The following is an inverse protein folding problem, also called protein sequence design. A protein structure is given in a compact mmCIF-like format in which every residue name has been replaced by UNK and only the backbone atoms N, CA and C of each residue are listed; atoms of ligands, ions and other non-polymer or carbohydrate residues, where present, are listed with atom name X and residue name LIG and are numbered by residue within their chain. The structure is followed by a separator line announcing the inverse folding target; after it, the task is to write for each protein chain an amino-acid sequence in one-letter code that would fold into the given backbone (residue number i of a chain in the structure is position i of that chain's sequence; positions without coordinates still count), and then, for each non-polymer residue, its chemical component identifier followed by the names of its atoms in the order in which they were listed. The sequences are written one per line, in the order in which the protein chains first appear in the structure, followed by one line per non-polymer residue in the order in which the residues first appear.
data_IF_436311014252
#
_entry.id   IF_436311014252
#
_cell.length_a   1.000
_cell.length_b   1.000
_cell.length_c   1.000
_cell.angle_alpha   90.00
_cell.angle_beta   90.00
_cell.angle_gamma   90.00
#
_symmetry.space_group_name_H-M   'P 1'
#
loop_
_entity.id
_entity.type
_entity.pdbx_description
1 polymer ?
#
# COMPACT_ATOMS: atom_id res chain seq x y z
N UNK A 1 -14.01 37.70 1.95
CA UNK A 1 -12.44 38.53 1.96
C UNK A 1 -11.10 38.26 1.69
N UNK A 2 -10.23 38.87 1.06
CA UNK A 2 -9.41 38.14 0.13
C UNK A 2 -8.44 37.25 0.87
N UNK A 3 -8.65 36.59 2.13
CA UNK A 3 -7.86 35.55 2.53
C UNK A 3 -8.27 34.26 1.61
N UNK A 4 -9.16 34.45 1.61
CA UNK A 4 -9.32 32.60 0.67
C UNK A 4 -8.80 32.78 -0.37
N UNK A 5 -8.27 33.24 -1.12
CA UNK A 5 -7.12 33.58 -2.38
C UNK A 5 -5.50 33.33 -1.91
N UNK A 6 -5.22 33.91 -0.60
CA UNK A 6 -3.54 33.74 0.26
C UNK A 6 -3.97 32.45 0.22
N UNK A 7 -4.41 31.24 0.46
CA UNK A 7 -4.15 30.08 0.51
C UNK A 7 -4.45 28.98 -0.48
N UNK A 8 -4.78 29.57 -1.38
CA UNK A 8 -4.99 28.82 -3.41
C UNK A 8 -3.60 28.79 -4.21
N UNK A 9 -3.87 27.43 -4.55
CA UNK A 9 -3.13 27.90 -6.25
C UNK A 9 -1.57 27.17 -5.46
N UNK A 10 -0.25 27.84 -5.87
CA UNK A 10 1.30 27.29 -6.03
C UNK A 10 1.29 27.78 -4.64
N UNK A 11 0.56 28.82 -3.33
CA UNK A 11 1.20 29.33 -2.74
C UNK A 11 0.87 27.85 -1.56
N UNK A 12 0.31 27.15 -1.62
CA UNK A 12 0.52 25.97 -0.62
C UNK A 12 1.31 25.32 -1.33
N UNK A 13 1.79 25.00 -2.65
CA UNK A 13 2.73 23.76 -3.02
C UNK A 13 4.12 24.85 -2.49
N UNK A 14 4.37 25.94 -2.61
CA UNK A 14 5.20 26.84 -1.87
C UNK A 14 5.67 26.67 -0.12
N UNK A 15 4.34 26.41 -0.02
CA UNK A 15 4.40 26.37 1.80
C UNK A 15 4.80 24.86 2.57
N UNK A 16 4.84 24.07 1.46
CA UNK A 16 4.94 22.51 1.33
C UNK A 16 6.56 22.35 1.39
N UNK A 17 7.49 23.09 0.44
CA UNK A 17 8.74 23.55 0.03
C UNK A 17 9.41 24.05 1.21
N UNK A 18 8.73 24.85 1.67
CA UNK A 18 9.28 25.63 2.94
C UNK A 18 9.48 24.71 4.05
N UNK A 19 8.33 24.04 4.43
CA UNK A 19 8.27 23.08 5.21
C UNK A 19 9.45 21.96 5.37
N UNK A 20 9.34 21.33 3.78
CA UNK A 20 10.41 19.89 3.44
C UNK A 20 11.71 20.63 3.77
N UNK A 21 12.13 21.87 3.35
CA UNK A 21 13.52 22.41 3.48
C UNK A 21 13.84 22.90 4.66
N UNK A 22 13.04 23.28 5.71
CA UNK A 22 12.97 22.96 7.14
C UNK A 22 13.11 21.75 8.11
N UNK A 23 12.58 20.43 7.67
CA UNK A 23 12.59 19.41 8.11
C UNK A 23 14.13 18.67 8.13
N UNK A 24 14.36 18.95 6.26
CA UNK A 24 15.94 18.43 5.76
C UNK A 24 16.75 18.81 6.48
N UNK A 25 16.53 20.69 6.98
CA UNK A 25 17.82 21.17 7.65
C UNK A 25 17.77 20.87 8.88
N UNK A 26 16.95 20.53 9.81
CA UNK A 26 17.05 19.30 11.18
C UNK A 26 17.16 18.40 11.06
N UNK A 27 16.97 17.68 10.19
CA UNK A 27 18.35 16.58 9.41
C UNK A 27 19.20 16.19 9.27
N UNK A 28 20.05 17.59 9.17
CA UNK A 28 21.46 18.20 8.71
C UNK A 28 21.57 17.87 7.04
N UNK A 29 20.72 18.33 6.55
CA UNK A 29 20.78 18.71 4.96
C UNK A 29 20.92 19.90 4.86
N UNK A 30 21.53 20.34 3.82
CA UNK A 30 21.87 21.64 4.03
C UNK A 30 20.99 21.95 2.48
N UNK A 31 19.44 21.85 2.75
CA UNK A 31 18.57 22.70 1.63
C UNK A 31 17.62 23.92 2.28
N UNK A 32 18.67 25.07 1.51
CA UNK A 32 18.23 26.32 1.44
C UNK A 32 16.82 26.51 0.21
N UNK A 33 15.73 26.78 0.50
CA UNK A 33 14.89 27.68 -0.11
C UNK A 33 15.53 28.73 -1.28
N UNK A 34 15.55 29.88 -0.21
CA UNK A 34 15.75 31.20 -0.96
C UNK A 34 16.95 31.44 -2.02
N UNK A 35 18.46 30.44 -0.82
CA UNK A 35 19.83 30.09 -1.67
C UNK A 35 19.49 29.86 -3.27
N UNK A 36 19.07 28.57 -2.98
CA UNK A 36 19.01 27.49 -4.14
C UNK A 36 17.86 27.05 -4.42
N UNK A 37 16.69 27.80 -4.79
CA UNK A 37 15.61 27.55 -4.98
C UNK A 37 15.35 26.28 -5.75
N UNK A 38 15.90 26.17 -7.25
CA UNK A 38 16.18 24.69 -8.03
C UNK A 38 16.53 23.92 -7.69
N UNK A 39 18.13 23.90 -6.66
CA UNK A 39 18.10 22.46 -5.95
C UNK A 39 16.61 21.92 -5.06
N UNK A 40 16.34 22.77 -4.00
CA UNK A 40 15.15 22.63 -3.29
C UNK A 40 14.11 22.14 -4.31
N UNK A 41 13.49 22.66 -5.26
CA UNK A 41 12.44 22.30 -6.19
C UNK A 41 12.65 20.77 -6.59
N UNK A 42 14.25 20.36 -7.18
CA UNK A 42 14.38 19.26 -7.65
C UNK A 42 14.41 17.71 -6.64
N UNK A 43 15.11 18.34 -5.57
CA UNK A 43 14.93 17.53 -3.95
C UNK A 43 13.35 17.49 -3.79
N UNK A 44 12.90 18.30 -3.92
CA UNK A 44 11.41 17.91 -3.24
C UNK A 44 10.62 16.90 -4.32
N UNK A 45 10.67 17.22 -5.87
CA UNK A 45 10.41 16.45 -6.24
C UNK A 45 10.76 14.97 -6.32
N UNK A 46 12.12 14.32 -6.54
CA UNK A 46 12.36 13.40 -6.13
C UNK A 46 11.78 12.59 -4.33
N UNK A 47 12.17 13.64 -3.75
CA UNK A 47 10.85 13.42 -2.10
C UNK A 47 9.67 12.86 -2.92
N UNK A 48 8.97 13.17 -3.06
CA UNK A 48 7.66 12.90 -3.69
C UNK A 48 7.39 11.93 -4.53
N UNK A 49 8.17 11.57 -5.23
CA UNK A 49 8.30 10.00 -5.85
C UNK A 49 8.90 9.34 -4.89
N UNK A 50 9.77 9.25 -4.25
CA UNK A 50 10.38 8.51 -3.09
C UNK A 50 8.65 7.85 -2.31
N UNK A 51 8.45 9.19 -1.60
CA UNK A 51 7.60 8.81 -0.99
C UNK A 51 6.02 8.10 -1.20
N UNK A 52 5.58 8.37 -3.12
CA UNK A 52 4.95 7.37 -3.62
C UNK A 52 4.94 6.25 -3.38
N UNK A 53 6.14 5.55 -3.81
CA UNK A 53 6.80 4.38 -3.82
C UNK A 53 6.96 3.69 -2.27
N UNK A 54 7.37 4.77 -1.50
CA UNK A 54 7.23 4.06 -0.47
C UNK A 54 5.39 3.63 0.43
N UNK A 55 4.84 4.70 0.00
CA UNK A 55 3.47 4.03 0.24
C UNK A 55 2.62 2.76 -0.15
N UNK A 56 3.21 3.07 -1.60
CA UNK A 56 3.01 1.52 -2.48
C UNK A 56 3.45 0.33 -2.16
N UNK A 57 4.54 0.26 -1.53
CA UNK A 57 5.14 -1.10 -1.05
C UNK A 57 4.52 -0.83 0.38
N UNK A 58 4.41 0.04 1.25
CA UNK A 58 3.81 -0.16 2.65
C UNK A 58 2.62 -0.42 2.35
N UNK A 59 1.72 -0.75 1.47
CA UNK A 59 0.62 -0.91 0.88
C UNK A 59 0.20 -2.46 0.52
N UNK A 60 1.38 -2.91 -0.30
CA UNK A 60 1.90 -4.14 -0.67
C UNK A 60 2.00 -5.07 0.32
N UNK A 61 2.93 -4.72 1.47
CA UNK A 61 3.25 -5.09 2.38
C UNK A 61 2.50 -5.38 3.50
N UNK A 62 0.98 -4.69 3.53
CA UNK A 62 0.03 -4.95 4.52
C UNK A 62 -0.57 -5.88 3.93
N UNK A 63 -0.94 -6.07 2.87
CA UNK A 63 -1.80 -6.64 1.82
C UNK A 63 -1.17 -8.25 2.12
N UNK A 64 0.16 -8.87 1.45
CA UNK A 64 1.03 -10.19 1.88
C UNK A 64 0.80 -10.24 3.16
N UNK A 65 1.03 -9.31 4.22
CA UNK A 65 0.80 -10.10 5.25
C UNK A 65 -0.49 -10.25 6.24
N UNK A 66 -1.75 -9.76 5.90
CA UNK A 66 -2.87 -9.35 6.23
C UNK A 66 -4.02 -10.14 5.29
N UNK A 67 -3.54 -10.29 4.33
CA UNK A 67 -4.82 -10.76 2.94
C UNK A 67 -5.62 -9.26 3.00
N UNK A 68 -6.24 -9.89 1.36
CA UNK A 68 -7.07 -8.70 1.32
C UNK A 68 -8.51 -9.37 1.94
N UNK A 69 -8.96 -8.83 2.53
CA UNK A 69 -10.60 -9.25 3.26
C UNK A 69 -11.78 -8.71 2.41
N UNK A 70 -11.09 -8.09 1.59
CA UNK A 70 -12.50 -7.60 -0.16
C UNK A 70 -12.49 -8.53 -0.52
N UNK A 71 -10.92 -9.46 -1.12
CA UNK A 71 -10.74 -9.90 -2.26
C UNK A 71 -12.13 -11.42 -1.51
N UNK A 72 -13.44 -11.80 -2.42
CA UNK A 72 -13.52 -13.10 -2.39
C UNK A 72 -12.49 -14.21 -2.97
N UNK A 73 -12.04 -14.55 -1.57
CA UNK A 73 -11.34 -15.88 -1.80
C UNK A 73 -12.19 -16.76 -2.37
N UNK A 74 -12.22 -17.18 -3.23
CA UNK A 74 -12.93 -18.79 -4.20
C UNK A 74 -13.21 -19.44 -3.19
N UNK A 75 -13.93 -19.74 -2.26
CA UNK A 75 -13.90 -20.60 -1.39
C UNK A 75 -13.56 -21.84 -1.94
N UNK A 76 -12.47 -22.78 -1.14
CA UNK A 76 -12.73 -24.34 -2.46
C UNK A 76 -14.26 -24.83 -2.91
N UNK A 77 -14.71 -25.49 -3.85
CA UNK A 77 -16.03 -25.93 -4.01
C UNK A 77 -16.20 -26.56 -2.98
N UNK A 78 -15.08 -27.71 -2.47
CA UNK A 78 -15.32 -28.98 -1.79
C UNK A 78 -16.14 -27.89 -0.06
N UNK A 79 -15.45 -26.87 0.21
CA UNK A 79 -16.31 -26.06 1.44
C UNK A 79 -17.48 -25.55 1.31
N UNK A 80 -17.74 -25.22 -0.34
CA UNK A 80 -18.89 -24.40 -0.54
C UNK A 80 -20.10 -25.78 -0.51
N UNK A 81 -19.99 -26.85 -0.70
CA UNK A 81 -21.25 -27.76 -0.81
C UNK A 81 -20.65 -28.87 0.06
N UNK A 82 -19.90 -29.00 1.44
CA UNK A 82 -20.39 -29.26 2.60
C UNK A 82 -20.53 -30.51 3.02
N UNK A 83 -20.05 -31.38 1.98
CA UNK A 83 -19.64 -32.71 2.14
C UNK A 83 -18.43 -33.52 1.66
N UNK A 84 -18.03 -33.61 3.16
CA UNK A 84 -16.60 -34.18 3.12
C UNK A 84 -16.61 -35.36 3.41
N UNK A 85 -17.59 -36.26 3.78
CA UNK A 85 -17.81 -37.48 3.55
C UNK A 85 -17.71 -38.33 2.69
N UNK A 86 -16.62 -39.29 2.58
CA UNK A 86 -16.18 -40.24 1.26
C UNK A 86 -15.95 -41.48 2.30
N UNK A 87 -17.77 -42.46 2.01
CA UNK A 87 -18.00 -43.41 2.56
C UNK A 87 -17.01 -44.28 1.01
N UNK A 88 -16.22 -45.39 2.12
CA UNK A 88 -15.31 -46.42 1.15
C UNK A 88 -16.00 -47.75 1.61
N UNK A 89 -16.69 -48.35 1.02
CA UNK A 89 -17.13 -49.71 1.00
C UNK A 89 -15.95 -51.23 0.81
N UNK A 90 -15.37 -51.95 1.94
CA UNK A 90 -14.41 -53.03 1.62
C UNK A 90 -15.61 -53.92 1.41
N UNK A 91 -14.65 -55.28 0.42
CA UNK A 91 -14.93 -56.87 0.73
C UNK A 91 -14.26 -57.45 1.98
N UNK A 92 -14.85 -58.37 2.19
CA UNK A 92 -13.98 -59.44 3.22
C UNK A 92 -12.50 -59.35 3.10
N UNK A 93 -12.24 -59.43 1.40
CA UNK A 93 -10.85 -59.38 1.10
C UNK A 93 -10.19 -58.24 1.25
N UNK A 94 -10.58 -57.05 1.44
CA UNK A 94 -10.35 -56.06 2.23
C UNK A 94 -9.72 -55.06 0.26
N UNK A 95 -10.81 -55.57 -0.39
CA UNK A 95 -10.92 -55.03 -2.18
C UNK A 95 -12.02 -53.58 -2.18
N UNK A 96 -11.85 -52.44 -2.63
CA UNK A 96 -12.90 -51.31 -2.86
C UNK A 96 -14.40 -51.85 -3.58
N UNK A 97 -15.54 -51.81 -2.83
CA UNK A 97 -16.49 -52.08 -3.59
C UNK A 97 -17.21 -50.70 -4.13
N UNK A 98 -17.19 -50.02 -3.16
CA UNK A 98 -18.03 -48.80 -3.82
C UNK A 98 -17.02 -47.60 -3.08
N UNK A 99 -17.30 -46.02 -3.74
CA UNK A 99 -16.70 -45.15 -2.97
C UNK A 99 -16.01 -44.62 -4.43
N UNK A 100 -16.24 -43.10 -4.57
CA UNK A 100 -15.83 -41.76 -5.19
C UNK A 100 -15.73 -40.61 -4.49
#
# INVERSE_FOLDING_TARGET
GDNQYRASGQALEFKQLNIHAWEAFEKGQDIHMQAAPSQAELLYKEFKVKKEKLKSHMKDAIMEKYGNAASEEELPRELLLGQSEREVEYDRAGRIIKGQ
#
